data_IF_496210133279
#
_entry.id   IF_496210133279
#
_cell.length_a   1.000
_cell.length_b   1.000
_cell.length_c   1.000
_cell.angle_alpha   90.00
_cell.angle_beta   90.00
_cell.angle_gamma   90.00
#
_symmetry.space_group_name_H-M   'P 1'
#
loop_
_entity.id
_entity.type
_entity.pdbx_description
1 polymer ?
#
# COMPACT_ATOMS: atom_id res chain seq x y z
N UNK A 1 -4.02 -27.76 -2.89
CA UNK A 1 -3.64 -27.82 -4.54
C UNK A 1 -2.53 -26.95 -4.83
N UNK A 2 -1.12 -27.17 -4.91
CA UNK A 2 -0.60 -26.08 -5.83
C UNK A 2 -0.30 -25.67 -6.59
N UNK A 3 -1.34 -25.78 -7.79
CA UNK A 3 -1.22 -26.12 -8.87
C UNK A 3 -1.58 -24.79 -9.43
N UNK A 4 -2.96 -23.77 -8.87
CA UNK A 4 -3.60 -23.27 -9.46
C UNK A 4 -2.67 -22.04 -9.65
N UNK A 5 -1.47 -21.35 -8.72
CA UNK A 5 -1.00 -20.30 -8.70
C UNK A 5 0.18 -20.02 -9.75
N UNK A 6 0.62 -21.47 -9.93
CA UNK A 6 1.48 -21.44 -11.09
C UNK A 6 1.13 -21.70 -12.21
N UNK A 7 0.15 -22.46 -12.52
CA UNK A 7 -0.73 -21.81 -13.75
C UNK A 7 -1.02 -20.66 -14.65
N UNK A 8 -1.46 -19.86 -13.08
CA UNK A 8 -1.49 -18.36 -13.27
C UNK A 8 -0.20 -17.90 -13.83
N UNK A 9 0.35 -17.79 -13.20
CA UNK A 9 1.68 -17.52 -14.24
C UNK A 9 2.31 -18.23 -15.08
N UNK A 10 1.82 -18.90 -15.52
CA UNK A 10 2.19 -19.51 -17.15
C UNK A 10 1.47 -18.58 -18.00
N UNK A 11 0.47 -18.12 -17.38
CA UNK A 11 -0.40 -17.34 -18.71
C UNK A 11 0.18 -16.22 -19.12
N UNK A 12 0.90 -15.02 -18.34
CA UNK A 12 1.44 -14.25 -18.94
C UNK A 12 2.73 -14.43 -19.72
N UNK A 13 2.81 -13.91 -20.97
CA UNK A 13 3.87 -14.34 -21.55
C UNK A 13 5.48 -13.65 -20.85
N UNK A 14 6.32 -14.19 -20.91
CA UNK A 14 7.70 -13.57 -20.46
C UNK A 14 7.57 -12.33 -20.60
N UNK A 15 7.39 -12.11 -22.14
CA UNK A 15 7.88 -10.53 -23.04
C UNK A 15 6.65 -9.54 -21.53
N UNK A 16 5.38 -10.07 -21.08
CA UNK A 16 4.62 -8.93 -20.70
C UNK A 16 5.06 -8.37 -19.33
N UNK A 17 5.69 -9.88 -18.74
CA UNK A 17 6.70 -10.24 -17.35
C UNK A 17 7.74 -8.43 -17.86
N UNK A 18 8.32 -9.06 -17.99
CA UNK A 18 9.66 -7.63 -18.97
C UNK A 18 8.48 -6.18 -19.26
N UNK A 19 8.29 -6.37 -19.94
CA UNK A 19 7.66 -4.71 -20.50
C UNK A 19 7.15 -4.16 -19.22
N UNK A 20 6.86 -5.17 -18.38
CA UNK A 20 5.79 -4.57 -16.79
C UNK A 20 7.03 -4.11 -16.35
N UNK A 21 8.04 -4.79 -15.71
CA UNK A 21 8.72 -4.72 -14.86
C UNK A 21 9.54 -3.42 -14.98
N UNK A 22 10.15 -3.20 -16.37
CA UNK A 22 10.94 -2.36 -17.10
C UNK A 22 9.89 -0.96 -17.23
N UNK A 23 8.91 -0.78 -17.65
CA UNK A 23 7.92 0.51 -17.32
C UNK A 23 7.58 0.32 -15.52
N UNK A 24 8.03 -0.53 -14.81
CA UNK A 24 7.43 -0.44 -13.37
C UNK A 24 8.94 0.64 -13.01
N UNK A 25 9.93 0.17 -13.30
CA UNK A 25 11.67 1.01 -13.26
C UNK A 25 11.54 2.12 -13.84
N UNK A 26 11.37 2.24 -14.97
CA UNK A 26 11.24 3.64 -15.59
C UNK A 26 10.52 4.63 -14.95
N UNK A 27 8.94 4.54 -14.53
CA UNK A 27 8.09 5.10 -14.04
C UNK A 27 8.62 5.47 -12.67
N UNK A 28 9.18 4.67 -11.82
CA UNK A 28 9.52 4.84 -10.55
C UNK A 28 10.92 5.83 -10.35
N UNK A 29 11.65 5.54 -11.54
CA UNK A 29 13.24 6.24 -11.66
C UNK A 29 12.94 7.98 -12.11
N UNK A 30 11.64 8.07 -12.70
CA UNK A 30 11.27 9.22 -12.93
C UNK A 30 10.53 10.05 -12.08
N UNK A 31 9.51 8.98 -11.47
CA UNK A 31 8.92 9.62 -10.24
C UNK A 31 10.01 10.22 -9.22
N UNK A 32 10.89 9.45 -9.16
CA UNK A 32 11.69 9.72 -7.92
C UNK A 32 12.98 11.15 -8.23
N UNK A 33 13.24 10.92 -9.87
CA UNK A 33 14.17 11.83 -10.03
C UNK A 33 13.37 12.96 -10.20
N UNK A 34 12.07 13.38 -11.30
CA UNK A 34 11.40 14.86 -10.96
C UNK A 34 10.78 15.38 -9.71
N UNK A 35 10.47 14.37 -8.85
CA UNK A 35 10.34 14.71 -7.54
C UNK A 35 10.77 14.42 -6.21
N UNK A 36 11.97 13.71 -6.47
CA UNK A 36 13.36 14.46 -5.69
C UNK A 36 13.35 15.52 -4.72
N UNK A 37 12.73 17.43 -5.46
CA UNK A 37 12.95 18.25 -4.75
C UNK A 37 11.66 18.59 -3.99
N UNK A 38 10.36 18.01 -3.76
CA UNK A 38 9.24 17.47 -2.89
C UNK A 38 9.46 16.28 -2.06
N UNK A 39 10.20 15.38 -2.12
CA UNK A 39 10.78 14.16 -0.93
C UNK A 39 11.62 15.16 -0.58
N UNK A 40 12.57 15.95 -0.86
CA UNK A 40 13.37 16.87 0.25
C UNK A 40 12.82 17.20 0.97
N UNK A 41 12.12 18.38 0.53
CA UNK A 41 11.08 19.15 1.38
C UNK A 41 10.02 18.33 2.05
N UNK A 42 9.48 17.04 1.97
CA UNK A 42 8.67 16.56 2.91
C UNK A 42 9.56 15.88 4.03
N UNK A 43 10.48 15.14 3.40
CA UNK A 43 11.73 14.91 4.33
C UNK A 43 12.06 15.81 5.69
N UNK A 44 12.14 16.88 5.11
CA UNK A 44 12.74 18.03 6.10
C UNK A 44 11.29 18.40 6.89
N UNK A 45 10.16 18.71 6.98
CA UNK A 45 9.02 18.87 7.30
C UNK A 45 8.92 17.78 8.27
N UNK A 46 8.71 16.68 7.61
CA UNK A 46 8.64 15.40 8.87
C UNK A 46 9.84 15.32 9.81
N UNK A 47 11.28 15.72 9.46
CA UNK A 47 12.55 15.88 10.49
C UNK A 47 12.09 17.17 11.43
N UNK A 48 11.34 18.26 10.92
CA UNK A 48 10.80 19.44 11.89
C UNK A 48 9.79 19.56 12.66
N UNK A 49 8.92 18.31 12.14
CA UNK A 49 7.59 18.84 12.98
C UNK A 49 7.36 17.56 13.90
N UNK A 50 8.51 16.28 14.43
CA UNK A 50 8.74 15.27 15.44
C UNK A 50 9.84 14.99 15.74
N UNK A 51 10.33 14.54 16.89
CA UNK A 51 11.42 13.88 17.41
C UNK A 51 11.64 12.39 16.39
N UNK A 52 12.51 12.06 15.59
CA UNK A 52 12.95 10.61 15.16
C UNK A 52 13.22 10.36 13.78
N UNK A 53 13.56 9.54 13.13
CA UNK A 53 14.03 8.95 11.82
C UNK A 53 12.34 9.41 10.67
N UNK A 54 13.11 10.23 9.67
CA UNK A 54 12.08 10.59 8.62
C UNK A 54 11.03 9.63 7.79
N UNK A 55 12.24 8.58 7.72
CA UNK A 55 11.10 7.22 7.05
C UNK A 55 10.88 6.15 8.35
N UNK A 56 10.10 5.42 8.27
CA UNK A 56 9.20 4.52 8.61
C UNK A 56 9.17 3.04 7.79
N UNK A 57 9.97 2.03 8.17
CA UNK A 57 9.72 0.74 7.68
C UNK A 57 8.76 -0.39 7.77
N UNK A 58 7.74 -0.32 7.28
CA UNK A 58 6.37 -1.15 7.61
C UNK A 58 6.97 -2.61 7.18
N UNK A 59 6.93 -3.37 8.23
CA UNK A 59 6.62 -4.69 7.89
C UNK A 59 5.74 -5.28 7.49
N UNK A 60 5.59 -6.03 5.53
CA UNK A 60 4.36 -6.48 4.78
C UNK A 60 4.93 -7.65 4.45
N UNK A 61 4.36 -8.36 3.89
CA UNK A 61 4.28 -9.77 3.29
C UNK A 61 3.82 -9.37 1.58
N UNK A 62 4.78 -9.65 0.58
CA UNK A 62 5.56 -9.35 -0.85
C UNK A 62 5.21 -11.20 -1.32
N UNK A 63 5.59 -10.92 -2.87
CA UNK A 63 5.12 -11.57 -3.40
C UNK A 63 6.15 -13.39 -2.84
N UNK A 64 5.12 -14.24 -2.97
CA UNK A 64 6.22 -15.68 -2.53
C UNK A 64 6.43 -15.40 -0.79
N UNK A 65 5.10 -14.97 -0.23
CA UNK A 65 5.15 -15.01 1.41
C UNK A 65 6.83 -14.04 1.63
N UNK A 66 7.57 -13.14 0.67
CA UNK A 66 8.69 -12.95 1.54
C UNK A 66 8.57 -11.61 2.20
N UNK A 67 9.08 -11.33 3.29
CA UNK A 67 8.51 -9.87 4.01
C UNK A 67 9.29 -8.93 3.72
N UNK A 68 9.29 -7.54 3.61
CA UNK A 68 9.66 -6.53 2.89
C UNK A 68 9.51 -5.20 4.10
N UNK A 69 10.16 -4.81 4.46
CA UNK A 69 10.27 -3.02 4.49
C UNK A 69 9.33 -2.07 3.80
N UNK A 70 8.06 -1.78 3.45
CA UNK A 70 7.32 -0.76 3.08
C UNK A 70 7.86 0.57 3.53
N UNK A 71 8.88 1.28 2.48
CA UNK A 71 8.98 2.96 2.92
C UNK A 71 8.16 3.86 3.10
N UNK A 72 7.69 4.08 4.13
CA UNK A 72 6.90 5.71 4.04
C UNK A 72 7.46 6.96 4.63
N UNK A 73 7.35 7.82 4.40
CA UNK A 73 7.17 8.67 5.36
C UNK A 73 6.25 8.92 6.89
N UNK A 74 7.06 9.03 7.98
CA UNK A 74 6.43 9.05 9.31
C UNK A 74 5.71 10.21 9.08
N UNK A 75 4.16 9.26 9.98
CA UNK A 75 2.91 9.76 9.97
C UNK A 75 3.07 9.98 11.17
N UNK A 76 3.39 9.01 12.10
CA UNK A 76 2.64 9.09 13.35
C UNK A 76 3.92 9.56 14.66
N UNK A 77 3.78 9.86 16.04
CA UNK A 77 4.79 9.76 16.91
C UNK A 77 5.97 8.53 16.82
N UNK A 78 6.71 8.78 17.58
CA UNK A 78 8.05 8.10 18.04
C UNK A 78 7.49 6.35 18.74
N UNK A 79 6.15 6.77 19.77
CA UNK A 79 6.31 6.09 20.49
C UNK A 79 4.44 6.09 20.43
N UNK A 80 4.02 5.74 19.10
CA UNK A 80 2.73 5.11 18.77
C UNK A 80 2.16 3.84 18.96
N UNK A 81 3.46 3.06 18.65
CA UNK A 81 2.67 1.43 19.66
C UNK A 81 2.32 1.41 21.24
N UNK A 82 3.34 2.01 22.01
CA UNK A 82 2.91 2.56 23.13
C UNK A 82 1.45 3.14 23.85
N UNK A 83 1.66 4.10 22.76
CA UNK A 83 0.02 4.75 23.34
C UNK A 83 -0.88 3.86 22.79
N UNK A 84 -0.79 3.18 21.26
CA UNK A 84 -2.18 2.24 20.81
C UNK A 84 -2.37 1.19 22.21
N UNK A 85 -1.73 0.66 22.93
CA UNK A 85 -1.69 -0.27 24.00
C UNK A 85 -2.58 0.07 25.14
N UNK A 86 -2.20 1.77 25.25
CA UNK A 86 -2.72 2.20 26.30
C UNK A 86 -4.21 3.03 26.12
N UNK A 87 -4.54 3.35 24.79
CA UNK A 87 -5.40 3.54 23.69
C UNK A 87 -6.58 2.28 23.76
N UNK A 88 -6.44 1.33 23.75
CA UNK A 88 -7.14 0.16 23.43
C UNK A 88 -7.07 -0.68 24.86
N UNK A 89 -6.39 -0.72 25.76
CA UNK A 89 -6.45 -0.87 27.23
C UNK A 89 -7.61 0.02 28.25
N UNK A 90 -7.93 1.06 27.41
CA UNK A 90 -9.06 2.43 28.07
C UNK A 90 -9.97 2.32 27.40
N UNK A 91 -10.38 1.90 26.36
CA UNK A 91 -11.91 2.07 25.12
C UNK A 91 -11.61 0.86 24.63
N UNK A 92 -13.00 -0.26 25.25
CA UNK A 92 -13.43 -1.45 24.17
C UNK A 92 -14.04 -0.67 23.08
N UNK A 93 -14.79 0.23 22.94
CA UNK A 93 -15.04 0.69 21.81
C UNK A 93 -13.78 1.05 20.48
N UNK A 94 -13.03 1.87 20.80
CA UNK A 94 -11.75 1.61 20.01
C UNK A 94 -10.73 0.36 19.90
N UNK A 95 -10.96 -0.35 20.67
CA UNK A 95 -10.31 -1.54 20.76
C UNK A 95 -11.20 -2.54 19.88
N UNK A 96 -12.30 -3.06 19.22
CA UNK A 96 -13.29 -3.23 18.59
C UNK A 96 -13.48 -2.48 16.80
N UNK A 97 -13.23 -1.06 17.32
CA UNK A 97 -12.97 -0.69 15.98
C UNK A 97 -11.43 -0.95 15.25
N UNK A 98 -10.25 -0.69 16.02
CA UNK A 98 -9.21 -1.25 15.90
C UNK A 98 -8.92 -2.98 14.99
N UNK A 99 -9.73 -4.42 16.16
CA UNK A 99 -9.95 -5.14 15.75
C UNK A 99 -10.51 -5.35 14.29
N UNK A 100 -11.53 -4.88 13.60
CA UNK A 100 -12.30 -4.98 12.24
C UNK A 100 -11.34 -4.32 11.57
N UNK A 101 -10.80 -3.26 11.41
CA UNK A 101 -10.18 -2.86 10.28
C UNK A 101 -8.41 -2.49 10.55
N UNK A 102 -8.37 -2.94 12.11
CA UNK A 102 -6.51 -2.22 12.43
C UNK A 102 -6.35 -1.17 12.07
N UNK A 103 -7.27 -0.53 12.06
CA UNK A 103 -7.02 0.88 12.03
C UNK A 103 -8.44 1.79 12.97
N UNK A 104 -7.80 3.01 13.25
CA UNK A 104 -8.54 3.66 14.15
C UNK A 104 -8.76 5.31 13.01
N UNK A 105 -10.49 5.55 12.57
CA UNK A 105 -10.58 6.58 12.39
C UNK A 105 -10.22 8.00 12.70
N UNK A 106 -10.08 8.58 13.84
CA UNK A 106 -9.14 9.82 14.72
C UNK A 106 -8.06 9.15 15.28
N UNK A 107 -7.44 8.64 15.04
CA UNK A 107 -5.87 7.90 15.24
C UNK A 107 -5.19 9.01 16.10
N UNK A 108 -5.06 9.48 17.48
CA UNK A 108 -4.72 10.53 18.08
C UNK A 108 -2.99 10.47 17.88
N UNK A 109 -2.29 8.82 17.99
CA UNK A 109 -0.81 8.84 17.42
C UNK A 109 -0.38 9.48 16.39
N UNK A 110 -1.52 9.78 14.97
CA UNK A 110 -1.39 10.50 14.21
C UNK A 110 -0.57 12.21 13.96
N UNK A 111 0.44 12.66 13.88
CA UNK A 111 0.53 14.01 13.59
C UNK A 111 0.05 14.96 12.96
N UNK A 112 -0.46 16.09 13.51
CA UNK A 112 -0.96 17.10 11.72
C UNK A 112 -0.22 16.84 10.61
N UNK A 113 0.87 17.02 10.48
CA UNK A 113 1.39 16.84 8.95
C UNK A 113 1.48 15.66 8.84
N UNK A 114 1.18 14.25 9.61
CA UNK A 114 0.96 13.51 9.33
C UNK A 114 -0.49 12.98 8.61
N UNK A 115 -1.18 13.54 9.27
CA UNK A 115 -3.26 13.48 8.91
C UNK A 115 -2.94 14.44 7.57
N UNK A 116 -2.26 15.46 6.95
CA UNK A 116 -1.90 15.80 5.62
C UNK A 116 -1.24 14.82 4.43
N UNK A 117 -0.21 14.22 5.09
CA UNK A 117 0.32 13.48 4.07
C UNK A 117 0.01 12.32 3.65
N UNK A 118 -1.03 11.91 5.09
CA UNK A 118 -2.07 10.24 4.60
C UNK A 118 -3.24 11.01 3.50
N UNK A 119 -3.76 11.71 4.02
CA UNK A 119 -4.93 12.52 2.60
C UNK A 119 -4.42 12.93 1.75
N UNK A 120 -2.98 13.29 1.11
CA UNK A 120 -2.60 12.99 0.32
C UNK A 120 -1.96 11.91 -0.45
N UNK A 121 -1.84 11.22 0.10
CA UNK A 121 -0.87 9.61 0.00
C UNK A 121 0.26 10.04 -0.46
N UNK A 122 0.67 11.43 0.12
CA UNK A 122 2.08 11.58 -0.10
C UNK A 122 3.50 10.76 0.75
N UNK A 123 2.68 10.60 1.89
CA UNK A 123 3.79 9.35 2.68
C UNK A 123 3.78 7.92 2.24
N UNK A 124 3.45 7.86 1.25
CA UNK A 124 3.69 6.78 0.32
C UNK A 124 4.36 6.80 -0.66
N UNK A 125 5.13 8.16 -1.47
CA UNK A 125 5.98 8.19 -2.22
C UNK A 125 7.12 7.47 -2.13
N UNK A 126 7.66 7.34 -1.12
CA UNK A 126 9.15 6.64 -0.89
C UNK A 126 9.21 5.19 -1.06
N UNK A 127 7.88 4.32 -1.82
CA UNK A 127 7.96 3.24 -1.62
C UNK A 127 8.41 2.69 -3.56
N UNK A 128 8.04 4.06 -3.99
CA UNK A 128 9.14 3.98 -5.50
C UNK A 128 10.33 3.47 -5.12
N UNK A 129 11.01 3.37 -4.14
CA UNK A 129 12.46 2.53 -3.95
C UNK A 129 11.86 1.27 -3.89
N UNK A 130 10.95 0.78 -3.09
CA UNK A 130 10.44 -0.43 -3.44
C UNK A 130 10.47 -1.45 -4.27
N UNK A 131 10.06 -0.87 -5.73
CA UNK A 131 9.44 -1.18 -6.48
C UNK A 131 11.07 -0.86 -7.33
N UNK A 132 11.80 -0.06 -7.11
CA UNK A 132 13.13 0.26 -7.67
C UNK A 132 13.83 -1.49 -7.06
N UNK A 133 13.74 -1.85 -5.86
CA UNK A 133 14.40 -3.00 -5.47
C UNK A 133 13.41 -3.92 -5.81
N UNK A 134 12.57 -4.38 -6.61
CA UNK A 134 11.92 -5.54 -7.20
C UNK A 134 10.47 -6.01 -5.71
N UNK A 135 11.19 -4.88 -5.20
CA UNK A 135 9.98 -5.96 -3.44
C UNK A 135 8.09 -5.75 -4.11
N UNK A 136 8.36 -4.62 -4.98
CA UNK A 136 6.91 -4.27 -5.19
C UNK A 136 7.25 -3.79 -6.72
N UNK A 137 5.60 -3.54 -7.27
CA UNK A 137 5.12 -2.91 -8.39
C UNK A 137 4.56 -1.52 -8.34
N UNK A 138 4.68 -0.95 -9.38
CA UNK A 138 3.44 0.30 -9.19
C UNK A 138 1.80 0.18 -9.13
N UNK A 139 1.79 -1.23 -10.03
CA UNK A 139 0.27 -1.42 -10.20
C UNK A 139 0.18 -3.23 -9.51
N UNK A 140 -0.69 -3.55 -8.76
CA UNK A 140 -0.70 -4.60 -7.75
C UNK A 140 -1.41 -4.73 -6.74
N UNK A 141 -2.16 -5.62 -6.20
CA UNK A 141 -2.69 -6.08 -4.90
C UNK A 141 -1.85 -5.29 -3.79
N UNK A 142 -2.61 -4.47 -3.07
CA UNK A 142 -1.99 -4.01 -2.12
C UNK A 142 -1.36 -5.06 -0.97
N UNK A 143 -0.05 -4.23 -0.79
CA UNK A 143 1.48 -5.20 0.17
C UNK A 143 0.18 -5.23 1.90
N UNK A 144 -0.07 -6.28 2.41
CA UNK A 144 -0.60 -6.49 3.66
C UNK A 144 -0.06 -7.00 4.78
N UNK A 145 -0.13 -6.70 5.59
CA UNK A 145 0.49 -7.16 7.08
C UNK A 145 0.13 -8.84 7.39
N UNK A 146 1.14 -9.04 7.96
CA UNK A 146 1.00 -10.94 8.16
C UNK A 146 -0.01 -10.65 9.15
N UNK A 147 -0.41 -10.25 9.92
CA UNK A 147 -2.28 -10.21 10.75
C UNK A 147 -3.30 -10.27 9.80
N UNK A 148 -2.98 -10.07 8.78
CA UNK A 148 -3.95 -10.11 7.81
C UNK A 148 -4.13 -11.36 6.62
N UNK A 149 -3.31 -12.04 7.03
CA UNK A 149 -3.52 -13.23 6.04
C UNK A 149 -4.41 -13.93 6.05
N UNK A 150 -5.04 -14.54 7.39
CA UNK A 150 -6.15 -15.87 7.35
C UNK A 150 -7.12 -14.97 6.55
N UNK A 151 -7.68 -13.65 6.53
CA UNK A 151 -8.71 -13.06 5.93
C UNK A 151 -8.80 -12.73 4.62
N UNK A 152 -7.61 -13.67 3.87
CA UNK A 152 -7.82 -13.73 2.49
C UNK A 152 -7.78 -15.38 2.39
N UNK A 153 -7.94 -16.30 3.40
CA UNK A 153 -8.10 -17.83 3.19
C UNK A 153 -7.56 -18.36 1.98
N UNK A 154 -7.53 -19.27 1.42
CA UNK A 154 -7.51 -20.14 0.51
C UNK A 154 -6.88 -19.15 -0.75
N UNK A 155 -7.41 -17.79 -0.93
CA UNK A 155 -7.04 -17.02 -2.23
C UNK A 155 -5.43 -16.54 -1.95
N UNK A 156 -5.00 -16.60 -0.81
CA UNK A 156 -3.63 -15.83 -0.60
C UNK A 156 -2.67 -16.24 -1.19
N UNK A 157 -2.44 -17.47 -2.25
CA UNK A 157 -1.07 -17.98 -2.69
C UNK A 157 -1.76 -17.11 -4.04
N UNK A 158 -2.79 -17.03 -4.49
CA UNK A 158 -2.87 -16.33 -5.99
C UNK A 158 -2.39 -15.10 -5.56
N UNK A 159 -2.98 -13.99 -4.91
CA UNK A 159 -2.14 -12.20 -4.48
C UNK A 159 -0.70 -12.86 -4.00
N UNK A 160 -0.51 -13.45 -3.65
CA UNK A 160 1.33 -13.58 -3.15
C UNK A 160 1.76 -14.09 -4.51
N UNK A 161 1.38 -14.50 -5.31
CA UNK A 161 2.09 -14.89 -6.76
C UNK A 161 2.42 -13.44 -7.05
N UNK A 162 1.82 -12.80 -6.94
CA UNK A 162 2.27 -11.12 -7.84
C UNK A 162 2.83 -10.08 -6.93
N UNK A 163 3.89 -9.43 -7.68
CA UNK A 163 4.05 -8.43 -6.61
C UNK A 163 2.66 -7.60 -6.22
N UNK A 164 3.09 -7.05 -4.79
CA UNK A 164 2.58 -6.23 -4.40
C UNK A 164 2.63 -4.63 -5.21
N UNK A 165 1.41 -3.59 -4.89
CA UNK A 165 1.22 -2.26 -5.84
C UNK A 165 1.03 -1.15 -4.87
N UNK A 166 1.68 0.01 -5.19
CA UNK A 166 1.88 1.15 -4.71
C UNK A 166 -0.02 1.16 -4.61
N UNK A 167 -0.50 1.41 -6.12
CA UNK A 167 -1.77 1.34 -6.47
C UNK A 167 -2.34 0.17 -6.92
N UNK A 168 -3.20 -0.14 -6.89
CA UNK A 168 -3.92 -1.08 -7.37
C UNK A 168 -5.88 -1.28 -7.56
N UNK A 169 -6.45 -2.31 -7.97
CA UNK A 169 -7.70 -2.31 -8.48
C UNK A 169 -9.06 -2.11 -7.48
N UNK A 170 -8.83 -2.36 -5.89
CA UNK A 170 -9.63 -2.14 -4.76
C UNK A 170 -9.00 -0.21 -4.43
N UNK A 171 -7.56 0.47 -4.66
CA UNK A 171 -7.94 1.33 -4.32
C UNK A 171 -8.32 2.35 -4.96
N UNK A 172 -8.72 1.71 -6.43
CA UNK A 172 -9.56 2.78 -7.20
C UNK A 172 -10.99 2.52 -7.41
N UNK A 173 -11.69 1.96 -6.69
CA UNK A 173 -12.58 0.95 -6.98
C UNK A 173 -13.20 1.63 -6.07
N UNK A 174 -13.01 2.17 -4.80
CA UNK A 174 -14.01 2.46 -3.56
C UNK A 174 -12.95 3.03 -1.98
N UNK A 175 -12.16 2.50 -2.27
CA UNK A 175 -10.96 2.56 -1.51
C UNK A 175 -11.20 1.99 0.18
N UNK A 176 -11.32 3.05 1.40
CA UNK A 176 -11.83 2.48 2.67
C UNK A 176 -13.19 2.32 2.73
N UNK A 177 -14.11 2.88 1.82
CA UNK A 177 -15.51 2.78 1.83
C UNK A 177 -16.06 1.29 1.35
N UNK A 178 -15.26 0.39 0.64
CA UNK A 178 -15.22 -0.90 0.60
C UNK A 178 -15.28 -2.17 1.86
N UNK A 179 -15.82 -2.86 1.93
CA UNK A 179 -15.72 -3.90 3.30
C UNK A 179 -14.88 -4.51 2.86
N UNK A 180 -14.14 -4.97 3.53
CA UNK A 180 -12.97 -5.43 3.79
C UNK A 180 -12.70 -7.28 2.79
N UNK A 181 -13.65 -7.72 2.89
CA UNK A 181 -14.36 -8.49 1.74
C UNK A 181 -14.26 -8.09 0.12
N UNK A 182 -14.86 -7.41 -0.14
CA UNK A 182 -14.56 -6.80 -1.45
C UNK A 182 -13.55 -6.61 -1.97
N UNK A 183 -12.50 -6.12 -0.94
CA UNK A 183 -11.28 -5.41 -1.08
C UNK A 183 -10.11 -6.77 -1.51
N UNK A 184 -10.50 -7.93 -0.46
CA UNK A 184 -10.22 -9.10 -0.90
C UNK A 184 -10.45 -9.57 -2.56
N UNK A 185 -11.46 -9.88 -2.93
CA UNK A 185 -12.52 -10.44 -3.99
C UNK A 185 -11.22 -9.14 -5.46
N UNK A 186 -10.96 -8.37 -5.07
CA UNK A 186 -10.75 -6.66 -6.14
C UNK A 186 -9.19 -7.23 -6.27
N UNK A 187 -8.19 -7.36 -5.13
CA UNK A 187 -7.13 -7.75 -5.46
C UNK A 187 -6.67 -9.58 -5.58
N UNK A 188 -7.75 -10.11 -5.60
CA UNK A 188 -7.93 -11.79 -6.17
C UNK A 188 -8.19 -11.29 -7.88
N UNK A 189 -9.14 -10.81 -8.11
CA UNK A 189 -9.49 -10.75 -9.41
C UNK A 189 -8.41 -9.88 -10.07
N UNK A 190 -7.62 -8.71 -9.39
CA UNK A 190 -6.68 -8.68 -10.59
C UNK A 190 -5.12 -9.57 -10.17
N UNK A 191 -5.47 -9.78 -9.46
CA UNK A 191 -4.37 -11.10 -9.51
C UNK A 191 -4.48 -12.07 -10.71
N UNK A 192 -5.67 -12.65 -10.57
CA UNK A 192 -5.83 -13.80 -11.89
C UNK A 192 -5.82 -12.87 -13.27
N UNK A 193 -6.61 -11.43 -13.50
CA UNK A 193 -6.83 -10.86 -14.75
C UNK A 193 -6.16 -9.91 -15.11
N UNK A 194 -4.33 -9.86 -14.46
CA UNK A 194 -3.85 -8.54 -14.52
C UNK A 194 -3.31 -8.57 -16.19
N UNK A 195 -3.10 -7.40 -16.45
CA UNK A 195 -2.46 -7.05 -17.80
C UNK A 195 -2.65 -5.72 -17.85
N UNK A 196 -1.20 -5.39 -18.58
CA UNK A 196 -0.87 -3.99 -19.15
C UNK A 196 -1.85 -2.84 -19.18
N UNK A 197 -2.45 -2.98 -20.02
CA UNK A 197 -4.51 -2.29 -20.33
C UNK A 197 -4.71 -2.13 -19.20
N UNK A 198 -4.88 -3.54 -18.26
CA UNK A 198 -5.93 -2.91 -16.50
C UNK A 198 -4.52 -2.13 -15.59
N UNK A 199 -3.19 -2.30 -16.06
CA UNK A 199 -2.56 -1.17 -15.06
C UNK A 199 -2.59 -0.24 -15.67
N UNK A 200 -2.94 0.06 -16.96
CA UNK A 200 -2.82 1.62 -17.36
C UNK A 200 -4.03 2.14 -16.89
N UNK A 201 -5.43 1.78 -17.29
CA UNK A 201 -6.64 1.62 -16.35
C UNK A 201 -6.66 2.25 -15.07
N UNK A 202 -5.89 1.40 -14.05
CA UNK A 202 -5.34 1.57 -12.73
C UNK A 202 -4.71 2.83 -12.63
N UNK A 203 -3.89 3.49 -13.44
CA UNK A 203 -2.82 4.25 -12.85
C UNK A 203 -3.85 6.07 -13.72
N UNK A 204 -4.50 5.73 -14.37
CA UNK A 204 -5.34 6.79 -14.78
C UNK A 204 -6.21 7.14 -14.21
N UNK A 205 -6.77 5.61 -13.45
CA UNK A 205 -7.80 6.39 -12.44
C UNK A 205 -7.35 6.48 -10.77
N UNK A 206 -6.00 6.17 -10.93
CA UNK A 206 -4.93 6.42 -9.66
C UNK A 206 -4.66 8.06 -9.61
N UNK A 207 -4.25 8.84 -10.84
CA UNK A 207 -4.57 10.28 -11.07
C UNK A 207 -5.90 10.95 -10.97
N UNK A 208 -7.13 10.54 -10.73
CA UNK A 208 -8.16 10.67 -10.41
C UNK A 208 -8.62 11.18 -9.17
N UNK A 209 -8.40 9.90 -8.21
CA UNK A 209 -8.59 9.71 -7.25
C UNK A 209 -7.79 10.72 -6.00
N UNK A 210 -5.87 10.84 -6.93
CA UNK A 210 -5.65 11.84 -6.04
C UNK A 210 -5.66 13.00 -6.35
N UNK A 211 -6.17 13.17 -7.28
CA UNK A 211 -6.40 14.92 -7.55
C UNK A 211 -7.68 15.07 -7.05
N UNK A 212 -8.58 13.89 -6.51
CA UNK A 212 -9.94 14.27 -6.00
C UNK A 212 -10.53 13.54 -4.61
N UNK A 213 -9.49 13.53 -3.51
CA UNK A 213 -9.74 12.28 -2.50
C UNK A 213 -11.14 12.92 -1.46
N UNK A 214 -11.88 13.73 -1.65
CA UNK A 214 -12.81 13.76 -1.44
C UNK A 214 -14.07 13.03 -0.80
N UNK A 215 -14.44 12.50 -2.01
CA UNK A 215 -15.37 11.61 -2.34
C UNK A 215 -15.23 10.11 -2.32
N UNK A 216 -14.06 9.82 -2.19
CA UNK A 216 -13.27 8.50 -1.94
C UNK A 216 -12.81 7.49 -0.53
N UNK A 217 -13.13 8.71 0.44
CA UNK A 217 -12.71 7.69 2.21
C UNK A 217 -11.21 7.55 2.00
N UNK A 218 -10.62 8.94 1.77
CA UNK A 218 -8.95 8.79 2.32
C UNK A 218 -9.09 9.71 3.87
N UNK A 219 -8.92 9.21 4.56
CA UNK A 219 -8.34 9.35 6.04
C UNK A 219 -7.26 8.93 6.60
#
# INVERSE_FOLDING_TARGET
MPGSARQLMALQSSSSRVIKRTGDISFSLLVLTLGSPLLLALALLVKLSSRGPVFYLQPRVGRDYRSFGCIKFRTMRKDADLLLAGILKRSPQLEAEFRNDFKLKDDPRITPLGKFLRRSSLDELPQFVNVLRGEMSVVGPRPIVRRELPRYGRQMDEVLAVRPGLTGLWQVSGRNNLSYAERVRLDVNYARHRTLWLDLQILLRTVAVVLNPRDRGAY
#
